data_IF_411807605089
#
_entry.id   IF_411807605089
#
_cell.length_a   1.000
_cell.length_b   1.000
_cell.length_c   1.000
_cell.angle_alpha   90.00
_cell.angle_beta   90.00
_cell.angle_gamma   90.00
#
_symmetry.space_group_name_H-M   'P 1'
#
loop_
_entity.id
_entity.type
_entity.pdbx_description
1 polymer ?
#
# COMPACT_ATOMS: atom_id res chain seq x y z
N UNK A 1 10.08 15.97 0.18
CA UNK A 1 9.03 15.44 0.19
C UNK A 1 8.61 15.29 1.46
N UNK A 2 8.58 14.93 2.54
CA UNK A 2 7.98 14.51 3.69
C UNK A 2 7.17 15.59 4.25
N UNK A 3 7.42 16.59 3.69
CA UNK A 3 6.12 17.91 4.30
C UNK A 3 4.82 18.20 3.74
N UNK A 4 4.60 17.42 2.43
CA UNK A 4 3.58 17.54 1.99
C UNK A 4 2.66 15.68 1.92
N UNK A 5 1.44 15.82 2.13
CA UNK A 5 0.84 14.63 2.24
C UNK A 5 1.08 13.81 0.26
N UNK A 6 0.71 14.38 -0.34
CA UNK A 6 1.10 13.89 -1.53
C UNK A 6 2.61 13.48 -1.13
N UNK A 7 3.65 13.90 -0.84
CA UNK A 7 5.02 13.32 -0.95
C UNK A 7 5.30 12.19 0.11
N UNK A 8 4.74 12.31 1.21
CA UNK A 8 4.48 11.33 1.93
C UNK A 8 3.85 9.90 1.74
N UNK A 9 2.78 10.31 0.95
CA UNK A 9 1.70 9.11 0.68
C UNK A 9 2.52 8.60 -0.51
N UNK A 10 3.14 9.09 -1.36
CA UNK A 10 4.27 8.66 -2.49
C UNK A 10 5.72 7.54 -2.13
N UNK A 11 6.31 7.58 -1.02
CA UNK A 11 6.95 6.98 -0.43
C UNK A 11 6.19 5.91 0.45
N UNK A 12 4.95 5.87 1.36
CA UNK A 12 4.95 5.17 1.64
C UNK A 12 4.34 3.93 1.20
N UNK A 13 3.20 4.18 -0.45
CA UNK A 13 2.74 3.74 -1.12
C UNK A 13 4.02 2.72 -1.77
N UNK A 14 4.85 3.55 -2.29
CA UNK A 14 6.17 2.95 -2.84
C UNK A 14 6.81 2.12 -2.17
N UNK A 15 6.91 1.88 -0.73
CA UNK A 15 7.40 1.05 0.20
C UNK A 15 6.56 -0.17 0.63
N UNK A 16 5.00 -0.02 0.08
CA UNK A 16 4.25 -1.03 0.22
C UNK A 16 4.03 -2.14 -0.70
N UNK A 17 3.95 -1.36 -2.11
CA UNK A 17 3.94 -2.00 -2.95
C UNK A 17 5.46 -2.84 -3.41
N UNK A 18 6.82 -2.37 -3.20
CA UNK A 18 7.90 -2.95 -2.67
C UNK A 18 7.85 -4.14 -2.18
N UNK A 19 7.60 -4.27 -0.96
CA UNK A 19 7.01 -5.78 0.00
C UNK A 19 6.59 -6.28 -0.80
N UNK A 20 4.99 -6.16 -0.86
CA UNK A 20 4.45 -7.04 -2.05
C UNK A 20 4.97 -7.36 -2.75
N UNK A 21 5.68 -6.71 -3.89
CA UNK A 21 6.33 -7.22 -5.40
C UNK A 21 7.63 -8.13 -4.88
N UNK A 22 8.15 -8.37 -3.75
CA UNK A 22 9.32 -8.87 -3.77
C UNK A 22 9.32 -10.02 -2.82
N UNK A 23 7.63 -10.06 -1.98
CA UNK A 23 7.28 -10.95 -1.51
C UNK A 23 6.51 -11.89 -1.74
N UNK A 24 5.58 -11.64 -3.22
CA UNK A 24 4.48 -12.13 -3.61
C UNK A 24 4.46 -12.26 -5.00
N UNK A 25 4.53 -11.03 -5.75
CA UNK A 25 4.53 -10.52 -7.49
C UNK A 25 5.29 -11.46 -8.00
N UNK A 26 6.92 -10.98 -7.66
CA UNK A 26 8.30 -11.91 -8.65
C UNK A 26 7.93 -13.35 -7.96
N UNK A 27 7.83 -13.83 -6.82
CA UNK A 27 7.47 -14.98 -6.94
C UNK A 27 6.29 -15.65 -7.28
N UNK A 28 5.39 -15.18 -7.45
CA UNK A 28 4.27 -15.39 -8.41
C UNK A 28 4.69 -15.77 -9.85
N UNK A 29 5.14 -14.58 -10.81
CA UNK A 29 5.43 -14.39 -11.90
C UNK A 29 6.72 -14.97 -12.49
N UNK A 30 7.59 -14.92 -11.35
CA UNK A 30 9.17 -15.26 -12.45
C UNK A 30 9.63 -16.75 -11.71
N UNK A 31 8.20 -17.74 -10.45
CA UNK A 31 8.64 -18.72 -10.42
C UNK A 31 9.65 -19.40 -9.56
N UNK A 32 9.86 -17.96 -8.64
CA UNK A 32 10.69 -18.16 -7.59
C UNK A 32 9.96 -18.23 -5.97
N UNK A 33 11.11 -18.66 -5.42
CA UNK A 33 10.65 -18.45 -3.59
C UNK A 33 10.75 -16.90 -3.34
N UNK A 34 9.87 -16.64 -2.12
CA UNK A 34 9.89 -15.81 -1.35
C UNK A 34 11.24 -15.25 -2.30
N UNK A 35 10.82 -13.84 -2.49
CA UNK A 35 12.43 -12.93 -2.07
C UNK A 35 12.65 -12.17 -0.86
N UNK A 36 11.80 -12.14 -0.14
CA UNK A 36 12.09 -11.56 1.28
C UNK A 36 10.90 -12.77 2.10
N UNK A 37 11.43 -12.72 3.85
CA UNK A 37 10.90 -13.87 4.67
C UNK A 37 9.22 -13.20 4.82
N UNK A 38 8.50 -14.48 4.75
CA UNK A 38 6.99 -13.46 4.30
C UNK A 38 6.22 -13.04 5.88
N UNK A 39 7.31 -13.87 6.58
CA UNK A 39 6.40 -13.33 8.07
C UNK A 39 7.14 -11.21 8.10
N UNK A 40 8.13 -11.78 7.81
CA UNK A 40 8.90 -10.17 8.29
C UNK A 40 8.43 -8.87 6.94
N UNK A 41 8.24 -9.68 5.87
CA UNK A 41 7.33 -8.51 5.20
C UNK A 41 6.13 -8.33 5.27
N UNK A 42 5.19 -9.75 5.96
CA UNK A 42 4.15 -9.16 6.16
C UNK A 42 3.69 -7.95 7.54
N UNK A 43 4.83 -8.44 8.32
CA UNK A 43 4.07 -7.66 10.02
C UNK A 43 4.87 -6.50 9.40
N UNK A 44 5.77 -6.07 8.76
CA UNK A 44 6.31 -4.70 7.75
C UNK A 44 5.55 -3.61 6.96
N UNK A 45 4.55 -4.70 6.47
CA UNK A 45 3.77 -4.59 5.63
C UNK A 45 2.35 -4.06 6.50
N UNK A 46 1.86 -4.50 6.80
CA UNK A 46 1.03 -4.49 8.72
C UNK A 46 1.37 -2.93 9.00
N UNK A 47 2.52 -2.92 9.28
CA UNK A 47 2.63 -1.42 10.03
C UNK A 47 3.01 -0.22 9.24
N UNK A 48 3.04 -0.29 7.84
CA UNK A 48 2.94 0.75 6.64
C UNK A 48 1.90 0.93 6.34
N UNK A 49 0.90 -0.08 6.42
CA UNK A 49 -0.56 0.10 6.08
C UNK A 49 -1.66 0.94 6.96
N UNK A 50 -0.64 1.13 8.43
CA UNK A 50 -1.28 1.32 9.50
C UNK A 50 -1.18 2.73 9.71
N UNK A 51 0.05 2.94 9.11
CA UNK A 51 0.94 4.37 9.15
C UNK A 51 -0.07 5.15 7.80
N UNK A 52 0.18 4.47 6.49
CA UNK A 52 -0.94 5.23 5.48
C UNK A 52 -2.13 5.51 5.46
N UNK A 53 -2.93 4.61 6.74
CA UNK A 53 -4.50 4.82 6.95
C UNK A 53 -4.46 6.05 7.68
N UNK A 54 -3.73 6.46 9.28
CA UNK A 54 -3.20 7.40 10.01
C UNK A 54 -3.40 8.28 9.21
N UNK A 55 -1.97 8.63 7.84
CA UNK A 55 -1.79 9.89 7.39
C UNK A 55 -3.06 10.00 6.64
N UNK A 56 -3.46 9.03 5.59
CA UNK A 56 -4.93 9.04 4.91
C UNK A 56 -6.49 9.98 5.93
N UNK A 57 -6.70 9.41 6.88
CA UNK A 57 -7.05 10.09 8.11
C UNK A 57 -7.19 11.29 8.19
N UNK A 58 -5.43 11.70 8.67
CA UNK A 58 -4.85 12.81 9.40
C UNK A 58 -6.24 14.42 8.04
N UNK A 59 -6.63 15.27 9.04
CA UNK A 59 -7.19 16.09 8.14
C UNK A 59 -8.32 15.98 7.03
N UNK A 60 -8.25 14.48 6.81
CA UNK A 60 -8.96 14.43 5.69
C UNK A 60 -10.38 15.11 4.95
N UNK A 61 -10.84 15.13 6.12
CA UNK A 61 -12.03 16.57 5.51
C UNK A 61 -11.86 17.97 6.32
N UNK A 62 -10.22 18.29 6.25
CA UNK A 62 -10.03 19.92 6.06
C UNK A 62 -10.23 20.86 4.83
N UNK A 63 -10.96 21.88 4.97
CA UNK A 63 -10.73 22.58 3.46
C UNK A 63 -10.20 22.42 2.90
N UNK A 64 -8.76 22.83 3.06
CA UNK A 64 -7.22 23.35 2.73
C UNK A 64 -7.06 21.92 1.98
N UNK A 65 -7.29 20.56 2.18
CA UNK A 65 -7.15 19.29 1.84
C UNK A 65 -7.95 18.75 0.94
N UNK A 66 -9.14 19.60 0.59
CA UNK A 66 -9.87 18.76 -0.76
C UNK A 66 -9.39 18.64 -1.76
N UNK A 67 -8.48 19.22 -2.15
CA UNK A 67 -7.60 18.88 -3.98
C UNK A 67 -7.22 17.17 -3.29
N UNK A 68 -7.44 16.89 -2.20
CA UNK A 68 -6.68 15.38 -1.71
C UNK A 68 -7.14 14.22 -1.49
N UNK A 69 -8.48 14.92 -1.39
CA UNK A 69 -9.52 13.70 -0.52
C UNK A 69 -9.48 12.25 -1.52
N UNK A 70 -9.74 12.31 -2.94
CA UNK A 70 -9.63 11.50 -4.04
C UNK A 70 -8.92 10.26 -3.52
N UNK A 71 -7.63 11.04 -3.16
CA UNK A 71 -6.09 10.32 -3.17
C UNK A 71 -6.05 9.72 -1.74
N UNK A 72 -6.87 10.72 -0.58
CA UNK A 72 -6.92 9.59 0.54
C UNK A 72 -7.67 8.53 0.78
N UNK A 73 -9.08 8.50 -0.18
CA UNK A 73 -9.69 7.54 0.14
C UNK A 73 -9.62 6.69 -0.48
N UNK A 74 -8.65 6.25 -2.01
CA UNK A 74 -7.70 5.38 -2.72
C UNK A 74 -6.78 5.25 -1.39
N UNK A 75 -5.96 5.73 -0.57
CA UNK A 75 -5.05 5.66 0.25
C UNK A 75 -5.44 4.25 1.28
N UNK A 76 -6.78 5.03 1.57
CA UNK A 76 -7.29 4.15 2.49
C UNK A 76 -7.90 2.57 2.35
N UNK A 77 -8.40 2.42 1.12
CA UNK A 77 -8.84 1.12 0.61
C UNK A 77 -7.77 0.26 0.41
N UNK A 78 -6.36 1.27 -0.39
CA UNK A 78 -4.49 0.45 -0.52
C UNK A 78 -4.59 -0.01 0.58
N UNK A 79 -4.54 0.40 1.68
CA UNK A 79 -4.08 -0.22 3.00
C UNK A 79 -5.12 -0.67 3.95
N UNK A 80 -6.58 -0.62 3.43
CA UNK A 80 -7.40 -1.64 4.28
C UNK A 80 -6.85 -3.29 3.49
N UNK A 81 -6.82 -3.01 1.92
CA UNK A 81 -6.50 -4.27 1.60
C UNK A 81 -5.31 -5.06 1.53
N UNK A 82 -4.30 -4.07 1.50
CA UNK A 82 -2.68 -4.41 2.24
C UNK A 82 -3.15 -5.38 3.49
N UNK A 83 -4.30 -4.80 4.46
CA UNK A 83 -4.10 -5.37 5.89
C UNK A 83 -5.03 -6.60 6.08
N UNK A 84 -5.68 -6.57 5.18
CA UNK A 84 -6.71 -8.32 4.98
C UNK A 84 -5.91 -9.31 4.08
N UNK A 85 -4.73 -8.56 3.23
CA UNK A 85 -4.21 -9.82 2.87
C UNK A 85 -3.03 -10.27 3.83
N UNK A 86 -2.15 -9.04 4.48
CA UNK A 86 -1.51 -9.62 4.93
C UNK A 86 -1.39 -10.35 6.30
N UNK A 87 -2.88 -9.93 6.88
CA UNK A 87 -3.28 -10.82 7.61
C UNK A 87 -3.35 -12.28 7.54
N UNK A 88 -4.54 -12.57 6.57
CA UNK A 88 -4.73 -13.67 5.69
C UNK A 88 -3.27 -14.38 5.42
N UNK A 89 -2.19 -14.12 5.06
CA UNK A 89 -1.23 -15.02 4.12
C UNK A 89 -0.28 -15.25 6.13
N UNK A 90 -0.14 -14.36 6.82
CA UNK A 90 0.28 -14.84 8.22
C UNK A 90 -0.29 -15.47 9.13
N UNK A 91 -1.82 -15.72 8.90
CA UNK A 91 -2.10 -16.44 9.44
C UNK A 91 -2.19 -18.29 9.06
N UNK A 92 -2.43 -17.95 7.81
CA UNK A 92 -1.55 -19.49 6.84
C UNK A 92 -0.31 -19.47 7.03
N UNK A 93 0.60 -19.20 7.54
CA UNK A 93 2.11 -19.10 7.13
C UNK A 93 2.58 -20.26 7.93
N UNK A 94 3.58 -20.81 7.20
CA UNK A 94 3.93 -22.13 7.51
C UNK A 94 2.94 -23.53 7.53
N UNK A 95 1.33 -22.95 7.00
CA UNK A 95 0.51 -24.33 6.75
C UNK A 95 0.45 -24.56 5.45
N UNK A 96 1.25 -25.52 4.92
CA UNK A 96 0.99 -26.60 3.54
C UNK A 96 -0.74 -26.62 3.09
N UNK A 97 -1.26 -27.07 4.34
CA UNK A 97 -2.82 -27.72 4.13
C UNK A 97 -3.03 -25.99 3.59
N UNK A 98 -3.03 -25.04 3.43
CA UNK A 98 -4.02 -23.76 3.23
C UNK A 98 -4.29 -23.52 2.11
N UNK A 99 -3.15 -24.38 1.47
CA UNK A 99 -3.47 -24.26 -0.52
C UNK A 99 -4.49 -24.48 -1.01
N UNK A 100 -5.24 -23.82 -1.50
CA UNK A 100 -6.99 -24.30 -1.48
C UNK A 100 -7.68 -23.69 -0.59
N UNK A 101 -7.34 -23.13 0.18
CA UNK A 101 -8.97 -22.87 1.39
C UNK A 101 -9.38 -21.67 0.87
N UNK A 102 -10.31 -20.92 1.33
CA UNK A 102 -10.65 -19.52 1.24
C UNK A 102 -9.80 -18.33 1.85
N UNK A 103 -9.04 -18.58 2.49
CA UNK A 103 -8.28 -17.87 3.49
C UNK A 103 -7.46 -17.35 2.22
N UNK A 104 -6.69 -18.53 1.56
CA UNK A 104 -5.27 -18.19 0.53
C UNK A 104 -5.73 -17.61 -0.83
N UNK A 105 -7.35 -18.05 -1.16
CA UNK A 105 -8.00 -16.88 -2.15
C UNK A 105 -8.12 -15.55 -2.02
N UNK A 106 -8.75 -15.03 -0.90
CA UNK A 106 -8.71 -13.84 -0.46
C UNK A 106 -7.34 -13.02 -0.01
N UNK A 107 -6.43 -13.60 0.77
CA UNK A 107 -4.94 -13.12 0.92
C UNK A 107 -4.54 -12.45 -0.90
N UNK A 108 -4.59 -14.10 -1.36
CA UNK A 108 -3.48 -13.62 -2.39
C UNK A 108 -4.56 -12.55 -3.26
N UNK A 109 -6.13 -12.45 -3.48
CA UNK A 109 -6.39 -11.40 -4.02
C UNK A 109 -6.63 -9.57 -3.29
N UNK A 110 -6.61 -9.85 -1.88
CA UNK A 110 -6.36 -8.73 -1.88
C UNK A 110 -4.65 -8.05 -1.92
N UNK A 111 -3.71 -8.29 -1.48
CA UNK A 111 -2.34 -8.22 -1.90
C UNK A 111 -2.48 -7.91 -3.01
N UNK A 112 -2.72 -8.55 -4.08
CA UNK A 112 -3.07 -8.26 -5.27
C UNK A 112 -3.71 -6.96 -6.16
N UNK A 113 -4.83 -6.81 -5.37
CA UNK A 113 -5.47 -5.50 -5.14
C UNK A 113 -4.80 -4.27 -4.61
N UNK A 114 -4.11 -4.67 -3.23
CA UNK A 114 -2.92 -3.44 -2.76
C UNK A 114 -2.05 -3.21 -3.55
N UNK A 115 -1.74 -4.12 -4.42
CA UNK A 115 0.11 -3.43 -4.99
C UNK A 115 -0.06 -2.99 -5.95
N UNK A 116 -1.66 -2.92 -6.81
CA UNK A 116 -2.17 -2.02 -7.95
C UNK A 116 -2.72 -0.75 -7.38
N UNK A 117 -3.49 -0.89 -6.02
CA UNK A 117 -3.56 0.32 -5.84
C UNK A 117 -2.97 1.16 -5.20
N UNK A 118 -1.49 0.33 -4.49
CA UNK A 118 -0.11 1.56 -4.42
C UNK A 118 0.12 1.83 -5.15
N UNK A 119 0.89 1.04 -6.29
CA UNK A 119 1.53 1.70 -7.33
C UNK A 119 0.39 3.02 -7.98
N UNK A 120 -0.60 2.62 -8.19
CA UNK A 120 -1.78 3.90 -8.68
C UNK A 120 -1.68 4.91 -7.86
N UNK A 121 -1.85 4.57 -6.55
CA UNK A 121 -2.11 5.64 -5.51
C UNK A 121 -0.22 6.30 -5.08
N UNK A 122 0.94 6.39 -5.05
CA UNK A 122 2.10 6.28 -5.66
C UNK A 122 2.62 7.20 -6.84
N UNK A 123 1.53 6.71 -7.92
CA UNK A 123 2.08 7.67 -9.34
C UNK A 123 1.35 8.80 -8.88
N UNK A 124 0.08 8.59 -8.92
CA UNK A 124 -0.51 10.57 -8.76
C UNK A 124 -0.21 10.99 -7.42
N UNK A 125 0.71 10.76 -6.34
CA UNK A 125 1.00 11.56 -5.25
C UNK A 125 2.31 12.13 -5.66
N UNK A 126 2.86 11.40 -6.43
CA UNK A 126 4.21 11.83 -7.06
C UNK A 126 3.87 13.29 -8.14
N UNK A 127 3.02 12.80 -9.44
CA UNK A 127 2.81 13.41 -10.01
C UNK A 127 1.89 15.18 -9.38
N UNK A 128 1.38 14.91 -8.41
CA UNK A 128 0.57 15.98 -7.84
C UNK A 128 1.72 16.72 -6.63
N UNK A 129 2.63 16.03 -6.00
CA UNK A 129 3.50 16.40 -5.64
C UNK A 129 4.62 17.51 -6.41
N UNK A 130 4.81 16.93 -7.58
CA UNK A 130 5.96 17.34 -8.38
C UNK A 130 5.26 19.00 -8.98
N UNK A 131 4.11 18.69 -9.44
CA UNK A 131 2.78 19.75 -9.83
C UNK A 131 2.95 20.90 -8.67
N UNK A 132 2.69 20.73 -7.36
CA UNK A 132 2.75 21.87 -6.39
C UNK A 132 4.29 22.05 -6.33
N UNK A 133 5.30 21.99 -6.82
CA UNK A 133 6.26 22.39 -7.39
C UNK A 133 7.02 23.37 -7.83
N UNK A 134 6.10 23.41 -9.08
CA UNK A 134 5.85 24.27 -10.30
C UNK A 134 5.75 25.22 -10.66
N UNK A 135 4.48 25.05 -9.54
CA UNK A 135 3.40 26.45 -9.60
C UNK A 135 3.79 27.03 -8.29
N UNK A 136 4.62 28.26 -8.26
CA UNK A 136 4.63 29.10 -6.81
C UNK A 136 2.95 29.68 -6.68
N UNK A 137 3.07 29.38 -5.24
CA UNK A 137 1.87 29.83 -4.47
C UNK A 137 1.71 31.13 -4.56
N UNK A 138 0.88 31.85 -5.65
CA UNK A 138 0.75 33.71 -4.92
C UNK A 138 -0.34 33.68 -3.57
N UNK A 139 0.64 33.89 -3.16
CA UNK A 139 0.04 34.45 -1.84
C UNK A 139 -1.27 35.82 -2.39
#
# INVERSE_FOLDING_TARGET
MFASYQGRSTVLHAVAFVLVALSFIFPVVLGTSALLPTWLSGTVSILVALAILVDAAHKAFAPSERPARGLRGLSALAALTALIGWICWLFIFNNFDAAGTTMYKIGTFTLGTSAVLSIFCAAIAFMDWRAGRVTPVKH
#
